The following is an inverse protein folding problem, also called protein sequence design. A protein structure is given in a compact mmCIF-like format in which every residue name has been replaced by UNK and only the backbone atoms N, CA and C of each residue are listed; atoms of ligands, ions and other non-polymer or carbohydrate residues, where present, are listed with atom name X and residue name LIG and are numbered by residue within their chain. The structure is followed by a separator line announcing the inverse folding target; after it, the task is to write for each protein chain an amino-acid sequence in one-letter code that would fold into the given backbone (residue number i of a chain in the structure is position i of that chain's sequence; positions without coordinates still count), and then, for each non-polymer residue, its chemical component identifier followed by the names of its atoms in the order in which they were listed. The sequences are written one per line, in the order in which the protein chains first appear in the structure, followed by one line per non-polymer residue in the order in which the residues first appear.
data_IF_498592695731
#
_entry.id   IF_498592695731
#
_cell.length_a   1.000
_cell.length_b   1.000
_cell.length_c   1.000
_cell.angle_alpha   90.00
_cell.angle_beta   90.00
_cell.angle_gamma   90.00
#
_symmetry.space_group_name_H-M   'P 1'
#
loop_
_entity.id
_entity.type
_entity.pdbx_description
1 polymer ?
#
# COMPACT_ATOMS: atom_id res chain seq x y z
N UNK A 1 0.54 2.22 18.81
CA UNK A 1 1.85 2.16 17.48
C UNK A 1 2.87 3.45 17.58
N UNK A 2 4.15 3.19 17.47
CA UNK A 2 4.98 4.57 17.17
C UNK A 2 4.78 4.98 15.96
N UNK A 3 4.36 6.54 16.23
CA UNK A 3 4.10 6.91 15.24
C UNK A 3 4.52 7.13 13.91
N UNK A 4 6.00 7.45 13.69
CA UNK A 4 6.43 7.13 12.92
C UNK A 4 6.88 5.52 11.85
N UNK A 5 5.85 4.65 12.73
CA UNK A 5 6.20 3.39 12.12
C UNK A 5 4.77 3.35 11.05
N UNK A 6 3.75 4.12 11.66
CA UNK A 6 2.38 3.97 10.61
C UNK A 6 2.82 4.94 9.46
N UNK A 7 3.48 6.31 9.81
CA UNK A 7 3.55 6.81 8.56
C UNK A 7 4.85 6.21 7.63
N UNK A 8 6.08 5.49 7.82
CA UNK A 8 6.66 4.75 6.90
C UNK A 8 5.76 3.44 6.46
N UNK A 9 4.72 3.19 6.97
CA UNK A 9 4.18 2.00 6.45
C UNK A 9 3.22 2.57 5.21
N UNK A 10 2.31 3.63 5.93
CA UNK A 10 1.65 4.37 4.31
C UNK A 10 2.42 4.61 3.37
N UNK A 11 3.56 5.23 4.07
CA UNK A 11 4.94 5.41 2.26
C UNK A 11 4.82 4.36 1.75
N UNK A 12 5.20 2.97 2.20
CA UNK A 12 5.37 1.52 1.61
C UNK A 12 4.01 1.41 1.36
N UNK A 13 3.01 1.34 1.36
CA UNK A 13 1.92 1.01 0.88
C UNK A 13 1.45 1.79 -0.43
N UNK A 14 2.08 3.00 -0.14
CA UNK A 14 1.73 3.94 -1.29
C UNK A 14 2.36 3.60 -2.56
N UNK A 15 3.58 3.34 -2.06
CA UNK A 15 4.95 3.23 -3.19
C UNK A 15 4.43 1.81 -3.89
N UNK A 16 4.52 0.70 -2.87
CA UNK A 16 3.75 -0.64 -2.96
C UNK A 16 2.51 -1.01 -4.10
N UNK A 17 1.48 -0.04 -4.24
CA UNK A 17 0.49 0.13 -4.74
C UNK A 17 0.77 0.99 -5.95
N UNK A 18 1.80 1.67 -6.56
CA UNK A 18 1.99 2.25 -7.65
C UNK A 18 3.58 1.33 -8.39
N UNK A 19 4.53 0.87 -7.66
CA UNK A 19 4.81 -0.68 -7.99
C UNK A 19 4.06 -1.77 -8.50
N UNK A 20 2.93 -1.72 -8.10
CA UNK A 20 2.00 -3.12 -8.05
C UNK A 20 1.74 -2.67 -9.49
N UNK A 21 1.27 -1.76 -9.80
CA UNK A 21 0.36 -1.16 -11.44
C UNK A 21 1.43 -1.28 -11.87
N UNK A 22 2.92 -0.77 -12.49
CA UNK A 22 3.95 -1.02 -13.14
C UNK A 22 4.32 -2.54 -13.45
N UNK A 23 4.51 -3.28 -12.55
CA UNK A 23 4.70 -4.64 -12.49
C UNK A 23 3.62 -5.70 -12.89
N UNK A 24 2.54 -5.15 -13.00
CA UNK A 24 1.13 -5.64 -13.78
C UNK A 24 1.55 -5.35 -15.33
N UNK A 25 1.85 -4.02 -15.42
CA UNK A 25 2.34 -3.81 -16.79
C UNK A 25 3.48 -4.57 -17.74
N UNK A 26 4.40 -4.27 -16.73
CA UNK A 26 5.55 -5.14 -17.58
C UNK A 26 5.28 -6.57 -17.40
N UNK A 27 4.69 -7.33 -16.33
CA UNK A 27 4.64 -8.77 -16.96
C UNK A 27 4.16 -8.88 -17.92
N UNK A 28 2.91 -8.39 -18.10
CA UNK A 28 2.04 -8.14 -19.66
C UNK A 28 2.87 -8.20 -20.86
N UNK A 29 4.12 -7.31 -20.71
CA UNK A 29 4.80 -6.88 -21.87
C UNK A 29 6.03 -7.95 -22.12
N UNK A 30 6.18 -8.22 -20.78
CA UNK A 30 7.97 -9.11 -20.80
C UNK A 30 7.50 -10.48 -21.16
N UNK A 31 6.41 -11.38 -20.71
CA UNK A 31 5.82 -12.29 -20.82
C UNK A 31 4.99 -12.80 -21.85
N UNK A 32 4.68 -11.82 -22.72
CA UNK A 32 3.61 -12.04 -24.08
C UNK A 32 4.51 -11.98 -25.07
N UNK A 33 5.00 -13.47 -24.92
CA UNK A 33 5.15 -14.33 -26.51
C UNK A 33 4.07 -15.01 -27.07
N UNK A 34 5.02 -15.74 -28.12
CA UNK A 34 4.45 -16.03 -29.30
C UNK A 34 3.54 -17.44 -28.82
N UNK A 35 3.39 -18.18 -27.54
CA UNK A 35 2.92 -19.07 -27.08
C UNK A 35 2.01 -19.37 -26.73
N UNK A 36 0.50 -19.60 -26.87
CA UNK A 36 -1.06 -19.26 -26.33
C UNK A 36 -0.84 -19.20 -24.74
N UNK A 37 -0.35 -20.74 -24.28
CA UNK A 37 -0.44 -20.93 -23.04
C UNK A 37 0.64 -19.77 -22.37
N UNK A 38 1.68 -19.04 -22.73
CA UNK A 38 2.45 -18.65 -21.82
C UNK A 38 1.88 -16.89 -21.47
N UNK A 39 0.88 -16.75 -23.12
CA UNK A 39 0.05 -15.51 -22.95
C UNK A 39 -0.91 -15.51 -21.91
N UNK A 40 -1.44 -16.53 -21.89
CA UNK A 40 -2.80 -16.66 -20.99
C UNK A 40 -2.11 -16.76 -19.21
N UNK A 41 -0.81 -17.29 -19.37
CA UNK A 41 -0.42 -17.23 -17.80
C UNK A 41 0.04 -15.52 -17.32
N UNK A 42 1.00 -14.81 -18.57
CA UNK A 42 1.12 -13.56 -18.48
C UNK A 42 -0.07 -13.32 -18.50
N UNK A 43 -0.97 -12.91 -18.67
CA UNK A 43 -2.61 -11.89 -18.24
C UNK A 43 -3.01 -12.31 -17.39
N UNK A 44 -3.14 -13.61 -16.84
CA UNK A 44 -3.53 -14.40 -15.41
C UNK A 44 -2.71 -13.15 -14.40
N UNK A 45 -1.41 -13.75 -14.25
CA UNK A 45 -0.62 -12.98 -13.45
C UNK A 45 -0.53 -11.35 -13.39
N UNK A 46 -0.60 -10.63 -14.57
CA UNK A 46 -0.57 -9.64 -14.32
C UNK A 46 -1.93 -9.03 -13.84
N UNK A 47 -2.91 -9.84 -14.43
CA UNK A 47 -4.49 -9.10 -13.29
C UNK A 47 -4.26 -9.22 -11.76
N UNK A 48 -4.15 -10.48 -11.55
CA UNK A 48 -3.71 -10.93 -10.13
C UNK A 48 -2.51 -10.04 -9.17
N UNK A 49 -1.22 -9.73 -10.12
CA UNK A 49 -0.53 -8.39 -9.48
C UNK A 49 -1.49 -6.89 -9.35
N UNK A 50 -2.34 -6.37 -10.56
CA UNK A 50 -2.67 -5.00 -10.93
C UNK A 50 -3.80 -5.22 -9.76
N UNK A 51 -4.44 -6.04 -9.02
CA UNK A 51 -5.35 -6.20 -8.08
C UNK A 51 -5.13 -6.30 -6.87
N UNK A 52 -3.51 -6.15 -6.26
CA UNK A 52 -3.23 -5.46 -4.91
C UNK A 52 -2.99 -4.03 -5.29
N UNK A 53 -2.80 -4.00 -6.42
CA UNK A 53 -2.94 -1.68 -6.35
C UNK A 53 -3.92 -1.12 -5.01
N UNK A 54 -5.18 -1.52 -5.68
CA UNK A 54 -6.34 -0.74 -4.86
C UNK A 54 -6.07 -1.22 -3.74
N UNK A 55 -5.81 -2.69 -3.07
CA UNK A 55 -5.61 -2.84 -1.39
C UNK A 55 -4.87 -2.26 -1.14
N UNK A 56 -3.17 -1.88 -1.49
CA UNK A 56 -2.01 -1.31 -0.95
C UNK A 56 -2.54 0.37 -0.62
N UNK A 57 -3.37 0.81 -1.78
CA UNK A 57 -3.51 2.26 -1.96
C UNK A 57 -4.22 2.93 -0.61
N UNK A 58 -5.57 1.37 -0.64
CA UNK A 58 -6.51 1.73 0.55
C UNK A 58 -5.46 1.87 1.93
N UNK A 59 -4.93 1.12 2.29
CA UNK A 59 -4.17 0.33 2.90
C UNK A 59 -2.92 1.60 3.63
N UNK A 60 -2.49 2.32 2.60
CA UNK A 60 -1.80 3.55 2.56
C UNK A 60 -2.51 4.84 3.50
N UNK A 61 -3.79 5.24 2.68
CA UNK A 61 -4.45 6.45 2.79
C UNK A 61 -4.94 5.61 4.63
N UNK A 62 -5.41 4.73 4.76
CA UNK A 62 -5.78 4.29 6.47
C UNK A 62 -4.49 4.62 7.33
N UNK A 63 -3.37 3.98 6.86
CA UNK A 63 -2.55 4.17 7.90
C UNK A 63 -1.60 5.65 7.81
N UNK A 64 -2.03 6.44 7.46
CA UNK A 64 -1.62 7.73 7.37
C UNK A 64 -2.56 8.37 8.41
N UNK A 65 -3.96 8.20 8.04
CA UNK A 65 -5.16 8.57 9.21
C UNK A 65 -4.81 8.06 10.48
N UNK A 66 -4.12 7.75 10.41
CA UNK A 66 -3.59 6.62 11.85
C UNK A 66 -2.48 6.97 12.59
N UNK A 67 -1.76 7.52 11.72
CA UNK A 67 -0.10 8.21 12.10
C UNK A 67 -0.57 9.89 12.23
N UNK A 68 -1.90 10.77 11.60
CA UNK A 68 -2.12 11.85 12.28
C UNK A 68 -2.92 12.01 13.36
N UNK A 69 -3.93 11.01 13.57
CA UNK A 69 -4.72 10.90 15.27
C UNK A 69 -3.39 10.09 16.39
N UNK A 70 -2.24 9.95 15.99
CA UNK A 70 -1.63 10.05 17.30
C UNK A 70 -0.06 11.04 17.24
N UNK A 71 -0.64 12.26 16.46
CA UNK A 71 0.29 13.09 16.39
C UNK A 71 -0.59 13.92 17.78
N UNK A 72 0.09 14.18 18.44
CA UNK A 72 -0.35 15.05 19.99
C UNK A 72 -0.46 16.63 19.08
N UNK A 73 -1.36 16.84 19.66
CA UNK A 73 -1.75 18.46 18.89
C UNK A 73 -1.23 19.31 20.26
N UNK A 74 -0.31 20.23 18.95
CA UNK A 74 0.37 21.63 20.28
C UNK A 74 -0.44 22.57 20.71
N UNK A 75 -0.49 22.39 21.90
CA UNK A 75 -1.55 23.01 22.90
C UNK A 75 -2.62 22.21 23.12
N UNK A 76 -2.46 21.26 23.10
CA UNK A 76 -3.63 20.17 23.72
C UNK A 76 -3.05 19.35 24.58
N UNK A 77 -2.79 19.20 25.76
CA UNK A 77 -2.33 17.96 26.56
C UNK A 77 -3.53 17.32 26.48
N UNK A 78 -2.64 15.97 26.40
CA UNK A 78 -3.55 14.57 26.76
C UNK A 78 -3.85 14.51 28.37
N UNK A 79 -4.51 14.79 28.71
CA UNK A 79 -5.14 14.67 29.87
C UNK A 79 -5.37 13.27 30.49
N UNK A 80 -3.76 12.97 31.11
CA UNK A 80 -3.95 11.46 31.96
C UNK A 80 -4.91 11.31 32.83
N UNK A 81 -5.89 10.59 32.33
CA UNK A 81 -7.09 10.12 33.75
C UNK A 81 -5.80 9.52 34.70
N UNK A 82 -5.86 10.24 35.98
CA UNK A 82 -5.48 10.16 36.75
C UNK A 82 -5.22 8.76 37.66
N UNK A 83 -4.15 7.86 37.52
CA UNK A 83 -4.52 6.73 38.44
C UNK A 83 -4.42 7.01 39.13
N UNK A 84 -5.53 6.70 40.16
CA UNK A 84 -5.97 6.53 41.61
C UNK A 84 -6.04 5.19 41.83
#
# INVERSE_FOLDING_TARGET
MNPSICRALSTLCFQAGILSILLSIWIWWFLNGDEPEQQAHAERFGIFVGLWAPTLLILSNRFDRYADKARPVPGLQDETPGEK
#
